data_IF_211581650734
#
_entry.id   IF_211581650734
#
_cell.length_a   1.000
_cell.length_b   1.000
_cell.length_c   1.000
_cell.angle_alpha   90.00
_cell.angle_beta   90.00
_cell.angle_gamma   90.00
#
_symmetry.space_group_name_H-M   'P 1'
#
loop_
_entity.id
_entity.type
_entity.pdbx_description
1 polymer ?
#
# COMPACT_ATOMS: atom_id res chain seq x y z
N UNK A 1 15.15 89.24 5.19
CA UNK A 1 14.28 90.52 6.38
C UNK A 1 13.01 89.99 6.40
N UNK A 2 12.88 89.74 7.63
CA UNK A 2 11.88 88.33 7.87
C UNK A 2 10.52 89.02 8.41
N UNK A 3 9.50 88.29 8.88
CA UNK A 3 8.11 88.88 9.86
C UNK A 3 7.05 88.56 8.96
N UNK A 4 6.06 87.80 8.80
CA UNK A 4 5.20 86.96 9.88
C UNK A 4 4.56 86.12 9.34
N UNK A 5 4.35 85.02 9.47
CA UNK A 5 4.20 84.29 10.73
C UNK A 5 2.87 84.36 11.61
N UNK A 6 1.74 84.13 11.15
CA UNK A 6 0.81 83.34 12.46
C UNK A 6 -0.62 83.36 11.83
N UNK A 7 -1.02 82.52 12.37
CA UNK A 7 -2.73 82.21 12.00
C UNK A 7 -3.23 81.51 10.96
N UNK A 8 -3.30 79.94 10.41
CA UNK A 8 -4.25 79.06 11.33
C UNK A 8 -3.87 77.62 11.01
N UNK A 9 -3.06 77.51 12.22
CA UNK A 9 -3.10 75.93 12.41
C UNK A 9 -4.32 75.44 13.42
N UNK A 10 -5.07 74.05 12.45
CA UNK A 10 -5.97 73.55 12.67
C UNK A 10 -6.78 73.29 11.96
N UNK A 11 -6.37 72.25 11.04
CA UNK A 11 -7.21 70.67 10.93
C UNK A 11 -6.28 69.60 10.84
N UNK A 12 -6.41 69.00 11.68
CA UNK A 12 -6.68 68.23 12.38
C UNK A 12 -6.49 67.03 10.50
N UNK A 13 -5.68 66.49 10.86
CA UNK A 13 -5.37 64.75 10.99
C UNK A 13 -5.90 64.00 9.73
N UNK A 14 -5.36 62.82 9.51
CA UNK A 14 -5.55 61.33 8.81
C UNK A 14 -6.42 61.26 7.77
N UNK A 15 -6.09 60.65 6.66
CA UNK A 15 -5.30 59.55 6.36
C UNK A 15 -5.04 59.65 5.18
N UNK A 16 -3.63 58.94 4.75
CA UNK A 16 -3.31 58.72 3.62
C UNK A 16 -3.15 57.69 3.42
N UNK A 17 -4.42 57.38 2.38
CA UNK A 17 -4.46 55.87 1.72
C UNK A 17 -4.22 55.69 0.21
N UNK A 18 -2.68 56.00 0.08
CA UNK A 18 -2.01 55.32 -1.61
C UNK A 18 -1.51 53.78 -1.17
N UNK A 19 -1.71 52.73 -0.71
CA UNK A 19 -1.45 51.75 -1.10
C UNK A 19 -1.75 50.75 -2.57
N UNK A 20 -1.10 51.57 -3.33
CA UNK A 20 -0.64 50.96 -4.84
C UNK A 20 -0.50 49.31 -4.41
N UNK A 21 -1.19 48.70 -4.18
CA UNK A 21 -0.36 47.16 -4.96
C UNK A 21 -1.69 47.13 -5.84
N UNK A 22 -1.56 47.15 -7.05
CA UNK A 22 -1.66 45.70 -8.09
C UNK A 22 -0.74 44.73 -7.72
N UNK A 23 -1.20 43.62 -7.10
CA UNK A 23 -1.51 42.44 -6.76
C UNK A 23 -2.93 41.37 -7.01
N UNK A 24 -2.75 41.39 -8.45
CA UNK A 24 -3.79 40.33 -8.75
C UNK A 24 -3.35 39.28 -8.46
N UNK A 25 -4.03 38.91 -7.17
CA UNK A 25 -3.35 37.52 -6.37
C UNK A 25 -5.11 37.07 -6.26
N UNK A 26 -5.80 36.94 -7.46
CA UNK A 26 -6.91 35.86 -7.20
C UNK A 26 -6.65 34.51 -6.67
N UNK A 27 -7.65 34.36 -5.41
CA UNK A 27 -8.20 33.17 -5.20
C UNK A 27 -8.45 32.13 -5.96
N UNK A 28 -7.92 31.48 -6.72
CA UNK A 28 -8.42 30.25 -7.35
C UNK A 28 -8.30 29.08 -6.37
N UNK A 29 -9.42 29.04 -5.54
CA UNK A 29 -9.30 28.16 -4.77
C UNK A 29 -10.40 27.41 -5.49
N UNK A 30 -10.05 26.86 -6.84
CA UNK A 30 -10.67 25.73 -7.14
C UNK A 30 -11.03 24.36 -6.67
N UNK A 31 -12.09 24.23 -5.49
CA UNK A 31 -12.14 23.39 -5.02
C UNK A 31 -13.14 22.20 -6.51
N UNK A 32 -12.23 21.15 -6.66
CA UNK A 32 -12.41 20.30 -8.02
C UNK A 32 -14.16 19.34 -7.36
N UNK A 33 -14.67 19.71 -8.45
CA UNK A 33 -16.05 19.17 -8.39
C UNK A 33 -15.65 17.85 -8.47
N UNK A 34 -16.50 16.68 -7.10
CA UNK A 34 -16.39 14.87 -7.72
C UNK A 34 -16.84 14.66 -8.62
N UNK A 35 -17.87 15.46 -10.00
CA UNK A 35 -18.38 14.91 -10.88
C UNK A 35 -16.86 15.11 -11.59
N UNK A 36 -16.51 15.92 -11.91
CA UNK A 36 -15.63 16.08 -13.03
C UNK A 36 -14.35 15.00 -12.50
N UNK A 37 -13.70 15.30 -11.64
CA UNK A 37 -12.67 13.07 -10.97
C UNK A 37 -13.53 12.70 -11.78
N UNK A 38 -14.57 11.76 -11.59
CA UNK A 38 -15.16 10.84 -12.22
C UNK A 38 -14.89 10.51 -13.59
N UNK A 39 -15.58 11.72 -13.70
CA UNK A 39 -15.45 11.50 -15.78
C UNK A 39 -13.73 12.11 -16.29
N UNK A 40 -13.11 12.59 -15.43
CA UNK A 40 -11.50 11.94 -15.89
C UNK A 40 -10.94 10.95 -15.89
N UNK A 41 -11.52 10.24 -14.90
CA UNK A 41 -11.03 8.76 -14.80
C UNK A 41 -11.15 8.10 -15.09
N UNK A 42 -12.90 8.09 -15.97
CA UNK A 42 -13.31 7.18 -16.58
C UNK A 42 -13.13 7.34 -18.46
N UNK A 43 -12.86 8.56 -18.64
CA UNK A 43 -12.56 8.89 -20.23
C UNK A 43 -10.99 8.89 -20.22
N UNK A 44 -9.64 8.29 -19.33
CA UNK A 44 -8.73 8.35 -19.56
C UNK A 44 -8.00 6.84 -18.91
N UNK A 45 -8.31 5.84 -19.26
CA UNK A 45 -7.95 4.63 -18.78
C UNK A 45 -5.92 4.34 -18.96
N UNK A 46 -5.29 5.27 -19.61
CA UNK A 46 -4.15 4.85 -19.48
C UNK A 46 -3.52 5.76 -18.84
N UNK A 47 -3.98 6.86 -18.57
CA UNK A 47 -3.37 8.12 -16.98
C UNK A 47 -3.99 7.62 -15.80
N UNK A 48 -5.01 6.72 -15.83
CA UNK A 48 -5.58 6.03 -14.40
C UNK A 48 -4.55 4.63 -14.47
N UNK A 49 -4.18 4.01 -15.24
CA UNK A 49 -3.10 3.14 -15.35
C UNK A 49 -1.35 3.21 -14.84
N UNK A 50 -1.35 4.79 -15.24
CA UNK A 50 0.11 5.28 -14.59
C UNK A 50 -0.03 5.68 -13.60
N UNK A 51 -0.95 6.51 -12.72
CA UNK A 51 -1.74 6.67 -11.67
C UNK A 51 -1.30 5.31 -10.43
N UNK A 52 -1.98 4.37 -10.82
CA UNK A 52 -1.93 3.03 -9.87
C UNK A 52 -0.51 2.43 -10.27
N UNK A 53 0.03 2.43 -11.01
CA UNK A 53 1.56 1.93 -11.30
C UNK A 53 2.35 2.76 -10.62
N UNK A 54 2.24 3.91 -10.03
CA UNK A 54 2.89 4.64 -9.05
C UNK A 54 3.56 4.00 -8.13
N UNK A 55 4.76 4.25 -7.76
CA UNK A 55 5.30 3.89 -6.51
C UNK A 55 4.23 4.16 -5.05
N UNK A 56 3.87 5.40 -5.31
CA UNK A 56 2.63 5.88 -3.94
C UNK A 56 1.15 5.20 -4.00
N UNK A 57 0.79 5.02 -5.70
CA UNK A 57 -0.24 4.65 -5.51
C UNK A 57 0.25 2.60 -4.82
N UNK A 58 0.87 2.03 -5.50
CA UNK A 58 1.25 1.07 -5.08
C UNK A 58 1.44 0.60 -3.63
N UNK A 59 2.35 1.29 -2.92
CA UNK A 59 2.23 1.44 -1.77
C UNK A 59 1.07 1.80 -0.44
N UNK A 60 -0.12 2.31 -1.62
CA UNK A 60 -1.37 2.58 -0.95
C UNK A 60 -2.12 1.33 -1.06
N UNK A 61 -2.20 0.82 -2.35
CA UNK A 61 -2.71 -0.31 -2.61
C UNK A 61 -2.42 -1.64 -1.39
N UNK A 62 -1.20 -1.94 -1.27
CA UNK A 62 -0.46 -3.06 -0.30
C UNK A 62 -0.85 -2.39 1.19
N UNK A 63 -1.28 -1.21 1.60
CA UNK A 63 -1.69 -0.83 2.80
C UNK A 63 -3.01 -0.81 2.90
N UNK A 64 -3.87 -0.68 1.71
CA UNK A 64 -5.67 -0.97 1.86
C UNK A 64 -5.08 -2.12 1.97
N UNK A 65 -4.89 -3.62 0.96
CA UNK A 65 -5.00 -4.83 0.79
C UNK A 65 -4.64 -5.42 2.51
N UNK A 66 -3.59 -5.10 2.79
CA UNK A 66 -3.02 -5.32 4.30
C UNK A 66 -4.04 -4.93 5.66
N UNK A 67 -4.86 -4.10 5.07
CA UNK A 67 -5.80 -3.47 6.25
C UNK A 67 -6.88 -4.76 6.48
N UNK A 68 -7.26 -4.79 8.30
CA UNK A 68 -7.74 -5.68 8.58
C UNK A 68 -9.58 -5.65 7.69
N UNK A 69 -9.94 -4.62 7.41
CA UNK A 69 -11.01 -4.26 6.70
C UNK A 69 -10.97 -5.45 5.28
N UNK A 70 -9.89 -5.26 4.77
CA UNK A 70 -9.52 -5.97 3.52
C UNK A 70 -9.51 -7.79 3.49
N UNK A 71 -9.15 -7.87 4.93
CA UNK A 71 -8.57 -9.40 5.50
C UNK A 71 -9.66 -10.25 5.19
N UNK A 72 -11.14 -10.08 5.07
CA UNK A 72 -12.57 -11.14 4.68
C UNK A 72 -12.71 -10.81 3.38
N UNK A 73 -11.90 -9.87 2.75
CA UNK A 73 -11.84 -10.12 1.04
C UNK A 73 -11.14 -11.28 0.33
N UNK A 74 -9.68 -10.69 1.32
CA UNK A 74 -9.02 -11.49 0.90
C UNK A 74 -8.82 -13.40 0.99
N UNK A 75 -9.74 -13.51 2.47
CA UNK A 75 -9.96 -14.81 2.41
C UNK A 75 -11.12 -15.21 1.74
N UNK A 76 -12.00 -14.62 1.26
CA UNK A 76 -13.03 -15.26 0.26
C UNK A 76 -12.81 -15.05 -0.95
N UNK A 77 -11.56 -14.30 -1.23
CA UNK A 77 -10.78 -14.49 -2.58
C UNK A 77 -10.11 -15.85 -2.81
N UNK A 78 -9.59 -16.42 -1.58
CA UNK A 78 -8.65 -17.62 -1.61
C UNK A 78 -9.52 -19.10 -1.85
N UNK A 79 -10.52 -19.10 -1.78
CA UNK A 79 -12.05 -19.96 -1.97
C UNK A 79 -12.09 -19.61 -3.27
N UNK A 80 -11.37 -19.04 -4.30
CA UNK A 80 -12.09 -18.86 -6.17
C UNK A 80 -10.81 -20.11 -6.45
N UNK A 81 -11.00 -20.58 -7.30
CA UNK A 81 -10.22 -22.22 -7.78
C UNK A 81 -8.98 -21.45 -8.61
N UNK A 82 -9.38 -20.38 -9.62
CA UNK A 82 -7.89 -19.99 -10.44
C UNK A 82 -6.95 -18.83 -9.03
N UNK A 83 -7.00 -17.93 -8.51
CA UNK A 83 -6.69 -17.79 -7.51
C UNK A 83 -5.93 -18.48 -6.70
N UNK A 84 -6.30 -19.99 -6.69
CA UNK A 84 -5.65 -21.19 -5.60
C UNK A 84 -4.55 -21.42 -7.12
N UNK A 85 -5.15 -22.05 -8.18
CA UNK A 85 -3.64 -22.28 -8.86
C UNK A 85 -2.94 -21.65 -9.34
N UNK A 86 -3.48 -20.23 -9.36
CA UNK A 86 -2.33 -18.84 -9.69
C UNK A 86 -1.34 -18.90 -8.28
N UNK A 87 -1.76 -19.18 -7.13
CA UNK A 87 -1.35 -19.41 -5.92
C UNK A 87 -0.37 -20.17 -5.35
N UNK A 88 -0.70 -21.77 -5.88
CA UNK A 88 0.59 -22.67 -6.29
C UNK A 88 1.59 -22.57 -7.34
N UNK A 89 1.32 -21.50 -8.40
CA UNK A 89 2.07 -21.45 -9.16
C UNK A 89 2.88 -20.89 -8.89
N UNK A 90 2.73 -19.92 -8.45
CA UNK A 90 3.75 -18.80 -7.51
C UNK A 90 4.55 -19.55 -6.41
N UNK A 91 4.02 -20.37 -5.40
CA UNK A 91 4.57 -20.49 -4.31
C UNK A 91 5.31 -21.84 -4.60
N UNK A 92 5.12 -22.25 -6.44
CA UNK A 92 6.18 -23.11 -6.62
C UNK A 92 7.34 -23.14 -8.01
N UNK A 93 6.94 -21.58 -7.78
CA UNK A 93 8.14 -20.64 -8.85
C UNK A 93 9.24 -20.88 -7.92
N UNK A 94 10.90 -21.15 -9.17
CA UNK A 94 12.08 -21.08 -8.18
C UNK A 94 11.98 -19.99 -7.56
N UNK A 95 11.58 -18.40 -8.58
CA UNK A 95 12.16 -17.31 -7.98
C UNK A 95 11.10 -16.66 -6.97
N UNK A 96 10.71 -17.64 -6.17
CA UNK A 96 9.93 -17.25 -5.04
C UNK A 96 10.17 -18.30 -3.86
N UNK A 97 11.26 -19.23 -4.45
CA UNK A 97 11.40 -20.03 -3.26
C UNK A 97 12.61 -19.72 -2.15
N UNK A 98 13.05 -18.96 -2.10
CA UNK A 98 13.73 -18.41 -0.87
C UNK A 98 12.66 -17.52 0.33
N UNK A 99 12.09 -16.93 -0.47
CA UNK A 99 10.75 -15.93 -0.02
C UNK A 99 10.12 -16.80 0.84
N UNK A 100 9.75 -18.06 0.04
CA UNK A 100 8.82 -19.47 0.79
C UNK A 100 9.48 -19.71 1.93
N UNK A 101 10.47 -20.04 1.75
CA UNK A 101 11.74 -20.93 2.75
C UNK A 101 11.72 -19.93 3.87
N UNK A 102 11.84 -18.59 3.72
CA UNK A 102 12.05 -17.39 4.97
C UNK A 102 10.67 -17.28 5.57
N UNK A 103 9.71 -17.29 5.14
CA UNK A 103 8.38 -17.57 5.70
C UNK A 103 7.93 -19.01 6.47
N UNK A 104 8.47 -20.23 5.81
CA UNK A 104 8.22 -21.61 6.06
C UNK A 104 8.97 -21.80 7.71
N UNK A 105 10.73 -20.97 7.71
CA UNK A 105 11.66 -21.36 8.81
C UNK A 105 11.36 -20.13 9.52
N UNK A 106 9.99 -19.33 9.34
CA UNK A 106 9.55 -18.30 10.57
C UNK A 106 9.26 -19.17 11.59
N UNK A 107 9.92 -18.76 12.96
CA UNK A 107 9.15 -19.53 14.57
C UNK A 107 8.13 -19.24 15.01
N UNK A 108 7.37 -18.18 14.20
CA UNK A 108 6.19 -18.28 14.57
C UNK A 108 4.91 -18.78 13.63
N UNK A 109 5.86 -19.48 12.43
CA UNK A 109 5.11 -20.46 11.55
C UNK A 109 5.29 -22.06 12.15
N UNK A 110 5.76 -22.30 13.34
CA UNK A 110 5.85 -23.68 13.42
C UNK A 110 4.55 -24.27 14.27
N UNK A 111 4.25 -23.54 14.50
CA UNK A 111 2.73 -23.89 15.95
C UNK A 111 1.65 -23.98 14.50
N UNK A 112 1.75 -23.40 13.97
CA UNK A 112 0.30 -23.10 12.71
C UNK A 112 0.75 -24.40 12.00
N UNK A 113 1.92 -24.52 11.57
CA UNK A 113 3.09 -25.77 10.15
C UNK A 113 2.53 -27.30 10.65
N UNK A 114 2.64 -27.03 11.93
CA UNK A 114 2.46 -28.56 12.96
C UNK A 114 0.97 -28.84 13.01
N UNK A 115 -0.02 -28.13 13.45
CA UNK A 115 -1.31 -27.59 13.38
C UNK A 115 -2.26 -28.88 11.81
N UNK A 116 -1.17 -27.99 10.53
CA UNK A 116 -1.65 -28.14 9.26
C UNK A 116 -1.57 -29.61 9.37
N UNK A 117 -0.07 -30.44 9.23
CA UNK A 117 0.74 -31.55 9.12
C UNK A 117 -0.12 -32.15 9.89
N UNK A 118 -0.28 -31.98 10.95
CA UNK A 118 -1.26 -33.07 11.99
C UNK A 118 -2.62 -33.30 11.03
N UNK A 119 -3.39 -32.59 10.36
CA UNK A 119 -4.89 -32.56 9.77
C UNK A 119 -4.74 -33.94 9.15
N UNK A 120 -5.40 -34.73 9.12
CA UNK A 120 -5.53 -36.43 8.62
C UNK A 120 -5.39 -36.26 6.78
N UNK A 121 -6.21 -35.04 6.54
CA UNK A 121 -5.77 -35.14 5.07
C UNK A 121 -4.64 -34.89 4.46
N UNK A 122 -3.33 -34.78 5.65
CA UNK A 122 -2.21 -34.00 5.04
C UNK A 122 -1.08 -35.53 5.42
N UNK A 123 -1.80 -36.83 6.23
CA UNK A 123 -1.19 -38.03 6.18
C UNK A 123 -0.77 -38.42 5.40
N UNK A 124 -1.21 -38.92 3.88
CA UNK A 124 -0.80 -38.96 2.79
C UNK A 124 0.21 -37.76 2.30
N UNK A 125 0.24 -36.90 1.75
CA UNK A 125 1.11 -35.89 1.52
C UNK A 125 2.47 -35.64 2.40
N UNK A 126 2.39 -35.84 4.04
CA UNK A 126 3.48 -36.38 4.76
C UNK A 126 4.10 -37.47 4.66
N UNK A 127 3.19 -38.54 4.17
CA UNK A 127 3.91 -40.02 4.33
C UNK A 127 4.61 -39.99 2.71
N UNK A 128 4.23 -39.17 1.74
CA UNK A 128 5.16 -39.00 0.68
C UNK A 128 6.35 -38.43 0.64
N UNK A 129 6.26 -37.36 1.01
CA UNK A 129 7.61 -36.24 1.43
C UNK A 129 8.29 -36.99 2.82
N UNK A 130 8.18 -38.03 3.16
CA UNK A 130 9.35 -38.49 4.42
C UNK A 130 10.26 -39.62 3.22
N UNK A 131 9.43 -40.24 2.14
CA UNK A 131 9.77 -41.03 1.32
C UNK A 131 10.53 -40.82 0.49
N UNK A 132 10.24 -39.38 0.07
CA UNK A 132 11.10 -39.08 -0.83
C UNK A 132 12.23 -39.15 -0.91
N UNK A 133 12.76 -39.33 -1.66
CA UNK A 133 14.35 -39.19 -1.98
C UNK A 133 15.21 -37.80 -1.72
N UNK A 134 15.10 -36.92 -2.32
CA UNK A 134 15.26 -35.65 -1.53
C UNK A 134 15.60 -35.31 -0.21
N UNK A 135 14.37 -35.98 0.83
CA UNK A 135 14.61 -35.36 2.12
C UNK A 135 14.77 -37.02 2.90
N UNK A 136 15.26 -37.96 2.23
CA UNK A 136 15.79 -38.82 2.73
C UNK A 136 17.37 -38.68 3.92
N UNK A 137 18.31 -38.00 3.08
CA UNK A 137 19.28 -37.25 3.98
C UNK A 137 19.23 -36.95 5.60
N UNK A 138 17.92 -35.80 4.97
CA UNK A 138 17.54 -34.44 6.45
C UNK A 138 16.45 -35.94 7.32
N UNK A 139 15.66 -36.39 6.78
CA UNK A 139 14.96 -37.50 8.22
C UNK A 139 15.60 -38.45 8.69
N UNK A 140 17.06 -39.19 8.00
CA UNK A 140 17.62 -39.83 8.49
C UNK A 140 18.62 -38.85 9.87
N UNK A 141 19.33 -38.08 9.37
CA UNK A 141 19.79 -36.68 10.12
C UNK A 141 19.62 -36.71 11.95
N UNK A 142 17.59 -36.25 10.85
CA UNK A 142 16.96 -36.09 12.25
C UNK A 142 16.26 -36.94 13.28
N UNK A 143 16.21 -38.49 12.52
CA UNK A 143 16.20 -39.65 13.54
C UNK A 143 17.17 -40.07 14.58
N UNK A 144 18.12 -39.54 14.12
CA UNK A 144 19.54 -40.35 14.27
C UNK A 144 20.40 -41.50 13.89
N UNK A 145 19.32 -41.94 12.86
CA UNK A 145 19.69 -43.59 12.31
C UNK A 145 20.69 -42.62 11.47
N UNK A 146 21.96 -43.28 11.91
CA UNK A 146 23.59 -43.41 11.38
C UNK A 146 23.39 -44.53 10.39
#
# INVERSE_FOLDING_TARGET
MNKKIKSIVFIGLTSIAILSLTGCGSQTKDMMNSSNMTQYMTSNPTAMMDILSSPDARQSMVKVMGSPKMMPVMVDMMKNSDVQKNMISIMGSSENKDSMVGIMANPSMFKPMVEIMADPKMKATFEAMLKDPALQPLVKEALGVK
#
